data_IF_851718188544
#
_entry.id   IF_851718188544
#
_cell.length_a   1.000
_cell.length_b   1.000
_cell.length_c   1.000
_cell.angle_alpha   90.00
_cell.angle_beta   90.00
_cell.angle_gamma   90.00
#
_symmetry.space_group_name_H-M   'P 1'
#
loop_
_entity.id
_entity.type
_entity.pdbx_description
1 polymer ?
#
# COMPACT_ATOMS: atom_id res chain seq x y z
N UNK A 1 -0.94 0.05 10.50
CA UNK A 1 -0.64 0.63 8.74
C UNK A 1 -1.68 0.39 8.08
N UNK A 2 -2.64 0.96 7.70
CA UNK A 2 -4.30 0.75 7.00
C UNK A 2 -4.41 0.57 5.65
N UNK A 3 -5.76 0.77 5.68
CA UNK A 3 -6.17 0.22 3.61
C UNK A 3 -5.83 1.10 3.09
N UNK A 4 -5.49 0.88 1.44
CA UNK A 4 -5.25 2.22 1.15
C UNK A 4 -6.35 2.82 1.06
N UNK A 5 -6.47 4.02 0.74
CA UNK A 5 -7.64 5.46 0.56
C UNK A 5 -7.31 5.56 -1.04
N UNK A 6 -8.25 5.13 -2.05
CA UNK A 6 -8.52 5.37 -3.51
C UNK A 6 -6.69 4.97 -3.86
N UNK A 7 -6.39 4.15 -3.52
CA UNK A 7 -5.32 3.42 -3.65
C UNK A 7 -4.12 3.99 -3.40
N UNK A 8 -3.87 5.02 -3.00
CA UNK A 8 -3.04 5.76 -1.98
C UNK A 8 -2.58 5.19 -0.74
N UNK A 9 -1.05 5.82 -0.50
CA UNK A 9 -0.80 5.18 0.89
C UNK A 9 0.19 6.10 1.64
N UNK A 10 0.42 6.34 2.74
CA UNK A 10 1.33 7.27 3.35
C UNK A 10 2.59 7.18 2.63
N UNK A 11 3.34 8.51 2.39
CA UNK A 11 4.98 8.72 1.87
C UNK A 11 5.41 7.42 2.10
N UNK A 12 6.02 6.64 0.75
CA UNK A 12 6.91 6.33 0.75
C UNK A 12 6.52 4.18 1.02
N UNK A 13 5.31 4.05 1.08
CA UNK A 13 4.26 2.86 0.71
C UNK A 13 3.61 2.29 -0.37
N UNK A 14 3.34 1.45 -0.29
CA UNK A 14 2.86 1.03 -1.53
C UNK A 14 1.35 0.47 -1.34
N UNK A 15 0.57 0.53 -2.10
CA UNK A 15 -1.15 -0.08 -2.16
C UNK A 15 -0.66 -1.51 -2.72
N UNK A 16 -1.02 -2.92 -1.79
CA UNK A 16 -0.89 -3.54 -2.24
C UNK A 16 -2.26 -4.19 -2.97
N UNK A 17 -2.59 -5.09 -4.12
CA UNK A 17 -3.12 -5.81 -3.98
C UNK A 17 -4.77 -5.86 -3.34
N UNK A 18 -4.60 -6.62 -2.17
CA UNK A 18 -5.47 -6.59 -1.32
C UNK A 18 -5.63 -5.55 -0.78
N UNK A 19 -5.41 -4.55 -0.98
CA UNK A 19 -6.23 -2.62 -0.64
C UNK A 19 -5.64 -2.56 0.94
N UNK A 20 -4.32 -2.65 1.10
CA UNK A 20 -3.68 -2.70 2.47
C UNK A 20 -2.36 -1.85 1.88
N UNK A 21 -1.52 -0.44 2.76
CA UNK A 21 -0.54 0.00 2.74
C UNK A 21 0.66 -0.40 3.40
N UNK A 22 1.99 -0.82 2.82
CA UNK A 22 2.70 -1.50 3.10
C UNK A 22 4.03 -1.14 2.62
N UNK A 23 5.29 -1.58 2.81
CA UNK A 23 6.45 -1.23 2.02
C UNK A 23 7.24 -3.03 1.45
N UNK A 24 7.64 -3.07 0.46
CA UNK A 24 8.07 -4.41 -0.43
C UNK A 24 7.53 -4.76 -1.07
N UNK A 25 8.08 -5.67 -1.94
CA UNK A 25 7.19 -6.27 -2.75
C UNK A 25 6.15 -6.71 -3.44
N UNK A 26 5.55 -7.57 -2.23
CA UNK A 26 4.24 -7.70 -1.67
C UNK A 26 2.80 -6.35 -1.75
N UNK A 27 3.66 -5.29 -1.88
CA UNK A 27 2.78 -3.78 -1.26
C UNK A 27 3.32 -3.03 -2.76
N UNK A 28 4.42 -2.85 -3.17
CA UNK A 28 4.64 -2.49 -4.23
C UNK A 28 4.84 -3.30 -5.37
N UNK A 29 4.09 -4.08 -5.78
CA UNK A 29 3.96 -4.75 -7.02
C UNK A 29 2.98 -4.39 -7.84
#
# INVERSE_FOLDING_TARGET
VGECVRGRCPSGMCCSQFGYCGKGPKYCG
#
